data_IF_417924828955
#
_entry.id   IF_417924828955
#
_cell.length_a   1.000
_cell.length_b   1.000
_cell.length_c   1.000
_cell.angle_alpha   90.00
_cell.angle_beta   90.00
_cell.angle_gamma   90.00
#
_symmetry.space_group_name_H-M   'P 1'
#
loop_
_entity.id
_entity.type
_entity.pdbx_description
1 polymer ?
#
# COMPACT_ATOMS: atom_id res chain seq x y z
N UNK A 1 21.49 3.86 8.90
CA UNK A 1 20.45 4.51 10.32
C UNK A 1 20.25 3.49 11.16
N UNK A 2 19.88 2.82 11.25
CA UNK A 2 19.29 1.48 12.50
C UNK A 2 21.13 1.03 13.19
N UNK A 3 22.10 0.96 12.78
CA UNK A 3 23.11 1.04 13.72
C UNK A 3 23.86 2.24 14.50
N UNK A 4 23.36 3.11 13.50
CA UNK A 4 23.58 4.52 14.38
C UNK A 4 22.74 4.72 15.73
N UNK A 5 21.35 4.66 15.46
CA UNK A 5 20.38 4.31 16.46
C UNK A 5 20.43 3.57 17.78
N UNK A 6 20.83 2.11 17.16
CA UNK A 6 21.51 1.15 18.21
C UNK A 6 22.76 1.66 19.12
N UNK A 7 24.13 2.39 18.49
CA UNK A 7 25.18 2.61 19.28
C UNK A 7 24.93 4.31 19.94
N UNK A 8 23.99 4.95 19.19
CA UNK A 8 23.62 5.81 20.51
C UNK A 8 22.17 5.70 21.66
N UNK A 9 21.78 4.37 21.69
CA UNK A 9 21.28 4.21 22.68
C UNK A 9 19.46 4.73 22.50
N UNK A 10 19.33 4.86 21.36
CA UNK A 10 18.51 5.18 20.78
C UNK A 10 16.99 4.23 20.54
N UNK A 11 17.78 2.79 20.13
CA UNK A 11 17.01 2.01 19.87
C UNK A 11 17.70 0.46 20.40
N UNK A 12 16.89 -0.51 20.44
CA UNK A 12 16.83 -1.57 20.69
C UNK A 12 16.87 -2.94 19.99
N UNK A 13 17.98 -3.70 19.76
CA UNK A 13 17.98 -4.63 18.56
C UNK A 13 17.17 -5.54 19.27
N UNK A 14 16.35 -6.17 18.25
CA UNK A 14 15.16 -7.36 18.42
C UNK A 14 15.62 -8.37 17.60
N UNK A 15 15.58 -8.28 16.18
CA UNK A 15 16.05 -9.46 15.55
C UNK A 15 17.21 -8.79 14.72
N UNK A 16 18.35 -9.98 14.43
CA UNK A 16 19.71 -9.78 13.84
C UNK A 16 20.24 -10.50 12.58
N UNK A 17 18.87 -10.93 12.00
CA UNK A 17 19.78 -11.93 10.78
C UNK A 17 19.76 -11.69 9.52
N UNK A 18 20.66 -10.88 9.14
CA UNK A 18 21.50 -10.12 8.13
C UNK A 18 23.03 -10.18 8.21
N UNK A 19 23.16 -11.07 9.19
CA UNK A 19 24.73 -11.48 9.62
C UNK A 19 25.29 -10.39 10.48
N UNK A 20 26.90 -10.04 9.91
CA UNK A 20 27.81 -9.26 10.58
C UNK A 20 28.14 -7.71 9.77
N UNK A 21 28.39 -6.63 10.51
CA UNK A 21 28.76 -5.21 10.01
C UNK A 21 30.35 -4.91 10.73
N UNK A 22 31.11 -5.00 9.55
CA UNK A 22 32.61 -5.00 10.10
C UNK A 22 32.94 -3.45 9.90
N UNK A 23 33.44 -2.49 11.09
CA UNK A 23 34.45 -1.73 10.79
C UNK A 23 35.57 -1.98 11.19
N UNK A 24 36.20 -0.67 11.29
CA UNK A 24 37.59 -0.85 11.28
C UNK A 24 38.44 -1.06 12.97
N UNK A 25 36.90 -0.16 13.64
CA UNK A 25 37.61 -1.12 14.86
C UNK A 25 36.19 -2.23 15.39
N UNK A 26 35.52 -2.09 15.04
CA UNK A 26 34.11 -2.94 15.73
C UNK A 26 33.44 -4.00 14.72
N UNK A 27 32.49 -4.80 15.41
CA UNK A 27 31.87 -5.73 14.75
C UNK A 27 30.34 -5.75 15.32
N UNK A 28 29.36 -5.36 13.98
CA UNK A 28 28.17 -5.21 14.77
C UNK A 28 26.84 -6.14 14.20
N UNK A 29 26.63 -6.78 14.63
CA UNK A 29 25.54 -7.55 14.01
C UNK A 29 24.33 -6.32 13.08
N UNK A 30 24.37 -7.10 11.94
CA UNK A 30 23.64 -6.22 11.05
C UNK A 30 21.48 -6.45 11.22
N UNK A 31 21.30 -5.44 11.70
CA UNK A 31 19.55 -5.24 12.09
C UNK A 31 18.86 -5.65 11.50
N UNK A 32 18.26 -6.12 11.81
CA UNK A 32 16.52 -6.72 10.73
C UNK A 32 15.44 -5.81 11.28
N UNK A 33 14.88 -5.71 12.48
CA UNK A 33 14.24 -5.35 13.28
C UNK A 33 14.81 -4.43 14.50
N UNK A 34 14.40 -2.95 14.94
CA UNK A 34 14.91 -2.35 16.13
C UNK A 34 13.76 -1.64 16.10
N UNK A 35 13.44 -2.09 17.72
CA UNK A 35 12.60 -0.64 18.52
C UNK A 35 13.51 0.59 18.88
N UNK A 36 12.58 1.42 18.80
CA UNK A 36 12.74 2.58 18.94
C UNK A 36 12.47 2.79 20.64
N UNK A 37 13.29 3.31 21.18
CA UNK A 37 13.69 3.66 22.76
C UNK A 37 12.59 4.88 23.07
N UNK A 38 11.96 5.61 22.12
CA UNK A 38 10.84 6.64 21.72
C UNK A 38 9.79 6.62 21.14
N UNK A 39 8.52 7.37 21.37
CA UNK A 39 7.58 7.22 19.92
C UNK A 39 7.92 8.02 19.75
N UNK A 40 7.81 7.69 18.16
CA UNK A 40 7.83 8.48 16.84
C UNK A 40 6.56 8.95 16.69
N UNK A 41 5.78 10.01 16.96
CA UNK A 41 3.92 10.42 16.28
C UNK A 41 4.77 10.56 14.54
N UNK A 42 4.20 9.93 13.63
CA UNK A 42 3.91 10.26 12.43
C UNK A 42 2.98 10.94 11.90
N UNK A 43 2.79 12.28 11.58
CA UNK A 43 1.89 12.73 10.79
C UNK A 43 1.13 11.73 9.43
N UNK A 44 -0.14 11.81 10.07
CA UNK A 44 -0.90 11.07 8.62
C UNK A 44 -0.78 12.06 7.53
N UNK A 45 0.03 11.55 6.73
CA UNK A 45 -0.28 12.40 5.11
C UNK A 45 -1.10 11.66 4.66
N UNK A 46 -1.82 12.82 4.35
CA UNK A 46 -2.79 11.92 3.26
C UNK A 46 -2.21 11.57 2.03
N UNK A 47 -2.51 10.23 1.25
CA UNK A 47 -1.64 10.05 0.32
C UNK A 47 -2.46 10.82 -0.96
N UNK A 48 -1.46 10.90 -1.80
CA UNK A 48 -1.38 11.51 -2.66
C UNK A 48 -2.25 10.58 -3.81
N UNK A 49 -3.18 11.56 -4.60
CA UNK A 49 -3.78 10.62 -5.63
C UNK A 49 -3.10 10.38 -6.88
N UNK A 50 -2.48 8.99 -7.00
CA UNK A 50 -1.82 8.47 -8.45
C UNK A 50 -2.10 7.54 -8.88
N UNK A 51 -2.18 7.07 -10.05
CA UNK A 51 -2.22 5.92 -10.75
C UNK A 51 -1.91 4.48 -10.04
N UNK A 52 -0.44 4.48 -9.68
CA UNK A 52 0.21 3.59 -8.71
C UNK A 52 -0.57 3.60 -7.71
N UNK A 53 -1.11 4.03 -7.01
CA UNK A 53 -1.51 4.43 -5.57
C UNK A 53 -3.38 4.12 -5.56
N UNK A 54 -3.92 4.26 -7.47
CA UNK A 54 -4.97 4.00 -7.02
C UNK A 54 -5.05 2.44 -7.55
N UNK A 55 -4.31 1.47 -8.22
CA UNK A 55 -3.98 0.32 -8.32
C UNK A 55 -4.02 -0.60 -7.05
N UNK A 56 -2.95 0.17 -6.19
CA UNK A 56 -2.45 -0.87 -4.93
C UNK A 56 -4.08 -0.64 -3.98
N UNK A 57 -4.72 0.11 -3.97
CA UNK A 57 -5.74 0.58 -3.20
C UNK A 57 -7.04 -0.57 -4.10
N UNK A 58 -7.09 -0.85 -5.19
CA UNK A 58 -8.00 -1.79 -5.66
C UNK A 58 -6.74 -3.36 -6.05
N UNK A 59 -6.15 -3.35 -5.31
CA UNK A 59 -5.53 -4.72 -5.87
C UNK A 59 -5.41 -4.78 -7.20
N UNK A 60 -4.93 -3.86 -7.78
CA UNK A 60 -4.78 -4.18 -9.02
C UNK A 60 -5.77 -5.11 -9.84
N UNK A 61 -6.86 -5.18 -9.79
CA UNK A 61 -8.20 -5.79 -9.94
C UNK A 61 -9.08 -4.68 -10.53
N UNK A 62 -9.84 -4.94 -12.04
CA UNK A 62 -10.48 -3.93 -12.32
C UNK A 62 -11.72 -4.22 -11.33
N UNK A 63 -12.48 -2.77 -11.31
CA UNK A 63 -13.65 -2.41 -10.90
C UNK A 63 -14.34 -2.51 -11.04
N UNK A 64 -14.72 -3.04 -12.54
CA UNK A 64 -16.22 -3.17 -13.35
C UNK A 64 -16.27 -4.76 -13.73
N UNK A 65 -15.01 -5.75 -14.06
CA UNK A 65 -15.50 -7.08 -14.07
C UNK A 65 -14.83 -7.92 -12.88
N UNK A 66 -13.95 -7.35 -12.25
CA UNK A 66 -13.31 -7.66 -11.13
C UNK A 66 -12.18 -8.73 -11.41
N UNK A 67 -11.90 -9.03 -12.90
CA UNK A 67 -10.41 -9.35 -13.02
C UNK A 67 -9.08 -8.94 -13.22
N UNK A 68 -8.07 -9.52 -12.84
CA UNK A 68 -6.54 -9.13 -12.46
C UNK A 68 -6.16 -9.07 -14.15
N UNK A 69 -5.55 -7.98 -14.23
CA UNK A 69 -4.91 -7.35 -15.60
C UNK A 69 -3.60 -6.82 -15.13
N UNK A 70 -3.08 -7.04 -16.57
CA UNK A 70 -1.89 -6.39 -16.34
C UNK A 70 -2.24 -4.98 -17.09
N UNK A 71 -3.11 -4.81 -18.24
CA UNK A 71 -3.44 -3.53 -18.82
C UNK A 71 -4.37 -3.09 -17.99
N UNK A 72 -3.57 -2.35 -17.31
CA UNK A 72 -4.63 -0.91 -16.53
C UNK A 72 -4.59 0.38 -16.50
N UNK A 73 -5.68 0.61 -16.62
CA UNK A 73 -6.09 2.18 -16.47
C UNK A 73 -6.35 3.03 -15.24
N UNK A 74 -6.37 4.04 -15.19
CA UNK A 74 -7.32 4.67 -14.48
C UNK A 74 -8.22 5.50 -15.04
N UNK A 75 -9.47 5.27 -14.44
CA UNK A 75 -10.91 5.55 -15.06
C UNK A 75 -11.54 6.48 -13.90
N UNK A 76 -12.16 7.51 -14.98
CA UNK A 76 -12.75 8.13 -13.53
C UNK A 76 -14.33 7.86 -13.42
N UNK A 77 -15.16 7.79 -12.61
CA UNK A 77 -16.53 7.07 -12.12
C UNK A 77 -17.24 8.23 -13.23
N UNK A 78 -17.19 9.30 -12.77
CA UNK A 78 -18.36 10.18 -13.18
C UNK A 78 -17.28 10.69 -14.23
N UNK A 79 -17.63 10.88 -15.63
CA UNK A 79 -16.53 11.33 -16.59
C UNK A 79 -16.10 12.86 -16.48
N UNK A 80 -14.45 13.02 -17.08
CA UNK A 80 -14.07 14.81 -16.65
C UNK A 80 -15.33 15.67 -17.59
N UNK A 81 -15.72 14.82 -18.60
CA UNK A 81 -16.61 15.57 -19.56
C UNK A 81 -18.04 15.99 -18.95
N UNK A 82 -18.19 15.27 -18.11
CA UNK A 82 -19.36 15.58 -17.00
C UNK A 82 -18.79 16.10 -15.56
N UNK A 83 -18.07 17.25 -15.77
CA UNK A 83 -17.33 17.30 -14.81
C UNK A 83 -16.63 16.53 -13.27
N UNK A 84 -16.88 15.18 -13.79
CA UNK A 84 -15.78 14.50 -12.36
C UNK A 84 -14.84 15.35 -11.92
N UNK A 85 -14.97 15.06 -10.46
CA UNK A 85 -13.55 15.89 -9.63
C UNK A 85 -12.23 14.50 -10.13
N UNK A 86 -11.24 14.83 -10.04
CA UNK A 86 -9.99 13.77 -9.62
C UNK A 86 -9.49 13.68 -8.40
N UNK A 87 -10.68 12.75 -7.75
CA UNK A 87 -10.51 12.74 -6.04
C UNK A 87 -10.56 11.48 -6.37
N UNK A 88 -10.43 10.73 -5.08
CA UNK A 88 -10.19 9.39 -4.19
C UNK A 88 -11.58 8.59 -4.79
N UNK A 89 -12.79 9.31 -4.41
CA UNK A 89 -13.87 8.71 -4.77
C UNK A 89 -14.23 8.83 -5.76
N UNK A 90 -14.33 9.52 -6.89
CA UNK A 90 -14.31 9.39 -8.51
C UNK A 90 -13.41 8.97 -9.15
N UNK A 91 -12.38 7.79 -8.59
CA UNK A 91 -11.66 7.20 -9.80
C UNK A 91 -10.92 5.65 -9.05
N UNK A 92 -10.86 4.88 -10.35
CA UNK A 92 -11.09 3.65 -10.00
C UNK A 92 -9.65 2.80 -11.15
N UNK A 93 -9.72 1.46 -11.09
CA UNK A 93 -8.52 0.95 -11.45
C UNK A 93 -9.77 0.02 -12.51
N UNK A 94 -9.69 0.33 -13.50
CA UNK A 94 -10.21 -0.51 -14.55
C UNK A 94 -9.00 -1.15 -15.90
N UNK A 95 -9.84 -2.34 -16.32
CA UNK A 95 -8.90 -2.90 -17.83
C UNK A 95 -9.22 -2.24 -18.70
N UNK A 96 -8.36 -1.91 -19.59
CA UNK A 96 -8.61 -1.34 -21.29
C UNK A 96 -9.80 -1.50 -22.06
N UNK A 97 -10.14 -2.60 -21.65
CA UNK A 97 -11.61 -3.21 -22.38
C UNK A 97 -12.66 -3.07 -21.32
N UNK A 98 -13.03 -2.96 -20.13
CA UNK A 98 -14.39 -2.23 -19.61
C UNK A 98 -14.28 -0.73 -19.89
N UNK A 99 -12.63 -0.15 -20.15
CA UNK A 99 -12.55 1.70 -20.30
C UNK A 99 -12.92 1.69 -21.09
N UNK A 100 -12.90 1.45 -22.33
CA UNK A 100 -13.40 1.28 -24.05
C UNK A 100 -14.76 1.03 -24.10
N UNK A 101 -15.24 0.29 -23.53
CA UNK A 101 -16.66 0.00 -23.14
C UNK A 101 -17.25 1.08 -22.41
N UNK A 102 -16.85 1.54 -21.67
CA UNK A 102 -17.49 2.66 -20.39
C UNK A 102 -17.47 4.11 -21.47
N UNK A 103 -16.69 4.07 -22.77
CA UNK A 103 -16.22 5.32 -23.35
C UNK A 103 -17.07 6.01 -23.01
N UNK A 104 -16.29 6.87 -21.74
CA UNK A 104 -16.47 8.38 -21.12
C UNK A 104 -17.68 8.74 -20.84
N UNK A 105 -18.91 7.25 -20.62
CA UNK A 105 -20.58 7.80 -19.72
C UNK A 105 -19.88 7.30 -18.28
N UNK A 106 -21.04 7.53 -17.74
CA UNK A 106 -21.08 7.33 -16.48
C UNK A 106 -21.62 5.20 -16.20
N UNK A 107 -21.06 4.29 -15.46
CA UNK A 107 -21.70 3.57 -15.43
C UNK A 107 -23.42 2.70 -15.58
N UNK A 108 -23.91 3.66 -14.99
CA UNK A 108 -25.03 3.75 -15.33
C UNK A 108 -25.36 4.02 -16.84
N UNK A 109 -24.97 4.44 -17.48
CA UNK A 109 -25.12 5.06 -18.67
C UNK A 109 -25.10 3.90 -19.45
N UNK A 110 -23.57 3.33 -19.19
CA UNK A 110 -22.83 2.29 -19.90
C UNK A 110 -23.26 0.71 -19.70
N UNK A 111 -24.52 0.72 -18.66
CA UNK A 111 -24.86 -0.49 -18.13
C UNK A 111 -23.87 -1.63 -17.29
N UNK A 112 -23.47 -0.77 -16.63
CA UNK A 112 -21.67 -0.95 -15.94
C UNK A 112 -22.16 -1.05 -14.37
N UNK A 113 -21.59 -1.91 -13.26
CA UNK A 113 -21.66 -2.51 -12.03
C UNK A 113 -20.10 -1.59 -11.59
N UNK A 114 -20.16 -1.60 -10.32
CA UNK A 114 -19.26 -1.28 -9.85
C UNK A 114 -18.90 -2.15 -8.51
N UNK A 115 -17.49 -3.04 -8.61
CA UNK A 115 -17.52 -4.10 -7.98
C UNK A 115 -17.99 -3.58 -6.28
N UNK A 116 -16.69 -2.09 -6.23
CA UNK A 116 -17.02 -1.48 -4.93
C UNK A 116 -17.21 0.35 -5.17
N UNK A 117 -18.14 0.98 -4.20
CA UNK A 117 -17.48 2.42 -4.30
C UNK A 117 -16.20 2.70 -3.99
N UNK A 118 -15.49 3.57 -4.61
CA UNK A 118 -14.41 4.00 -4.23
C UNK A 118 -14.29 4.93 -3.09
N UNK A 119 -13.16 4.97 -2.08
CA UNK A 119 -12.96 5.63 -1.38
C UNK A 119 -11.45 6.12 -1.46
N UNK A 120 -10.97 6.81 -0.38
CA UNK A 120 -10.03 7.08 -0.17
C UNK A 120 -9.22 5.98 0.95
N UNK A 121 -8.01 5.45 0.59
CA UNK A 121 -7.45 4.06 1.40
C UNK A 121 -7.12 5.20 2.64
N UNK A 122 -7.25 4.27 3.34
CA UNK A 122 -6.69 4.07 4.59
C UNK A 122 -5.63 4.80 4.87
N UNK A 123 -5.24 5.73 5.78
CA UNK A 123 -3.61 6.06 5.94
C UNK A 123 -2.96 4.79 6.80
N UNK A 124 -2.52 3.84 6.06
CA UNK A 124 -1.88 2.94 6.61
C UNK A 124 -0.13 2.73 6.18
N UNK A 125 0.43 3.10 6.84
CA UNK A 125 2.40 3.09 7.40
C UNK A 125 2.68 1.61 6.60
N UNK A 126 1.64 1.13 6.19
CA UNK A 126 3.11 -0.39 6.02
C UNK A 126 2.12 -0.70 4.43
N UNK A 127 1.42 -0.16 3.90
CA UNK A 127 1.19 -0.53 2.55
C UNK A 127 1.92 -0.63 1.85
N UNK A 128 3.70 0.48 1.90
CA UNK A 128 4.85 -0.03 1.42
C UNK A 128 5.38 -1.36 1.40
N UNK A 129 5.20 -1.68 2.58
CA UNK A 129 5.30 -3.35 3.20
C UNK A 129 4.38 -4.54 1.63
N UNK A 130 3.37 -4.33 1.54
CA UNK A 130 2.68 -5.13 0.73
C UNK A 130 3.18 -6.02 -0.31
N UNK A 131 3.76 -5.31 -1.16
CA UNK A 131 4.01 -4.91 -2.44
C UNK A 131 5.90 -6.00 -2.02
N UNK A 132 6.29 -6.29 -0.78
CA UNK A 132 7.77 -6.97 -0.12
C UNK A 132 7.97 -8.03 -0.53
N UNK A 133 9.05 -8.45 -0.13
CA UNK A 133 9.22 -10.19 0.55
C UNK A 133 8.98 -9.52 1.70
N UNK A 134 7.63 -10.07 2.65
CA UNK A 134 8.40 -10.14 3.87
C UNK A 134 8.43 -11.04 4.83
N UNK A 135 10.11 -11.37 5.10
CA UNK A 135 10.50 -11.90 6.25
C UNK A 135 9.59 -12.42 7.06
N UNK A 136 9.82 -14.07 7.08
CA UNK A 136 8.88 -14.64 8.21
C UNK A 136 8.85 -14.57 9.89
N UNK A 137 10.36 -14.04 10.31
CA UNK A 137 10.42 -12.91 11.25
C UNK A 137 10.12 -11.71 11.61
N UNK A 138 9.69 -11.27 10.14
CA UNK A 138 9.00 -10.01 10.75
C UNK A 138 7.35 -10.06 10.81
N UNK A 139 6.82 -11.14 10.70
CA UNK A 139 5.52 -11.15 10.47
C UNK A 139 4.60 -11.25 12.06
N UNK A 140 5.43 -11.49 13.40
CA UNK A 140 5.12 -11.10 14.79
C UNK A 140 4.90 -10.03 15.29
N UNK A 141 5.48 -8.84 14.18
CA UNK A 141 5.56 -7.77 14.21
C UNK A 141 4.58 -6.07 13.22
N UNK A 142 3.73 -7.17 12.59
CA UNK A 142 3.41 -6.77 11.48
C UNK A 142 1.60 -6.64 12.08
N UNK A 143 0.78 -5.63 12.22
CA UNK A 143 -0.17 -5.79 13.00
C UNK A 143 -1.64 -6.21 12.12
N UNK A 144 -0.75 -6.65 10.40
CA UNK A 144 -2.59 -7.42 9.61
C UNK A 144 -1.83 -8.80 9.78
N UNK A 145 -0.73 -9.35 10.56
CA UNK A 145 -0.69 -10.90 10.08
C UNK A 145 -1.40 -11.58 11.60
N UNK A 146 -2.05 -10.48 12.48
CA UNK A 146 -2.09 -10.91 13.60
C UNK A 146 -4.12 -10.66 13.64
N UNK A 147 -4.59 -10.59 12.50
CA UNK A 147 -5.70 -10.55 11.84
C UNK A 147 -6.53 -11.91 11.56
N UNK A 148 -5.48 -12.44 10.95
CA UNK A 148 -5.88 -13.51 10.22
C UNK A 148 -5.54 -15.04 10.69
N UNK A 149 -5.72 -15.03 12.13
CA UNK A 149 -5.77 -16.09 13.40
C UNK A 149 -7.04 -15.81 13.84
N UNK A 150 -7.93 -15.13 14.15
CA UNK A 150 -9.40 -14.62 14.38
C UNK A 150 -10.94 -15.14 13.60
N UNK A 151 -10.52 -15.70 12.58
CA UNK A 151 -11.42 -16.10 11.34
C UNK A 151 -11.10 -17.53 11.05
N UNK A 152 -11.24 -18.32 11.78
CA UNK A 152 -11.76 -20.04 12.41
C UNK A 152 -12.91 -20.26 13.12
#
# INVERSE_FOLDING_TARGET
RAVVLLVKGKAELLENHRGQLRTVDCVFDAPSIIRLAYLVKRPFLPRKLSKKEVFLRDRYTCQYCAKKSQDLTLDHVVPRRQHGPHTWDNVVTACTRCNLRKAGRTPAEANMKLAKIPKAPDPNPYLILQNRVILDEWQQYLPWTMRSTQEE
#
